data_IF_267509023865
#
_entry.id   IF_267509023865
#
_cell.length_a   1.000
_cell.length_b   1.000
_cell.length_c   1.000
_cell.angle_alpha   90.00
_cell.angle_beta   90.00
_cell.angle_gamma   90.00
#
_symmetry.space_group_name_H-M   'P 1'
#
loop_
_entity.id
_entity.type
_entity.pdbx_description
1 polymer ?
#
# COMPACT_ATOMS: atom_id res chain seq x y z
N UNK A 1 -80.21 -4.52 15.19
CA UNK A 1 -79.67 -4.11 14.17
C UNK A 1 -78.61 -3.37 14.80
N UNK A 2 -77.31 -3.87 14.76
CA UNK A 2 -75.48 -3.31 15.48
C UNK A 2 -75.03 -2.68 14.28
N UNK A 3 -74.77 -1.45 13.48
CA UNK A 3 -74.12 -1.00 12.85
C UNK A 3 -72.68 -0.85 13.18
N UNK A 4 -71.56 -1.74 12.89
CA UNK A 4 -70.15 -1.72 12.82
C UNK A 4 -69.72 -0.75 11.94
N UNK A 5 -69.04 0.42 12.59
CA UNK A 5 -68.52 1.55 11.88
C UNK A 5 -67.04 1.08 11.51
N UNK A 6 -66.57 1.02 10.30
CA UNK A 6 -65.14 0.17 10.19
C UNK A 6 -64.28 1.98 9.90
N UNK A 7 -63.03 1.87 10.58
CA UNK A 7 -62.30 2.86 10.61
C UNK A 7 -61.38 2.42 9.84
N UNK A 8 -61.13 3.43 8.66
CA UNK A 8 -60.13 2.90 7.22
C UNK A 8 -58.98 3.87 7.90
N UNK A 9 -57.92 3.31 8.53
CA UNK A 9 -56.73 4.06 8.66
C UNK A 9 -55.94 4.53 7.09
N UNK A 10 -55.51 5.63 7.04
CA UNK A 10 -54.71 5.77 5.44
C UNK A 10 -53.63 5.55 5.72
N UNK A 11 -52.78 4.63 6.41
CA UNK A 11 -51.05 4.65 6.42
C UNK A 11 -50.72 5.54 4.64
N UNK A 12 -50.29 6.90 5.07
CA UNK A 12 -49.18 7.77 4.45
C UNK A 12 -47.90 6.54 4.46
N UNK A 13 -47.85 6.03 3.57
CA UNK A 13 -46.24 5.83 3.01
C UNK A 13 -45.49 6.92 2.63
N UNK A 14 -44.58 7.67 3.62
CA UNK A 14 -43.88 8.43 3.03
C UNK A 14 -42.47 7.65 2.58
N UNK A 15 -42.06 7.47 1.02
CA UNK A 15 -41.05 7.13 0.45
C UNK A 15 -39.91 7.84 0.98
N UNK A 16 -39.11 7.98 1.54
CA UNK A 16 -37.96 8.96 1.23
C UNK A 16 -36.88 7.57 0.31
N UNK A 17 -36.55 8.52 -0.85
CA UNK A 17 -35.80 8.22 -2.10
C UNK A 17 -34.37 8.12 -1.21
N UNK A 18 -33.75 7.30 -0.88
CA UNK A 18 -32.55 7.31 -0.49
C UNK A 18 -32.06 6.93 -1.94
N UNK A 19 -31.34 8.29 -2.33
CA UNK A 19 -30.11 8.16 -3.05
C UNK A 19 -29.62 7.36 -3.19
N UNK A 20 -29.02 6.11 -3.75
CA UNK A 20 -28.48 5.10 -3.62
C UNK A 20 -27.07 5.40 -4.60
N UNK A 21 -25.99 6.21 -4.09
CA UNK A 21 -24.65 6.19 -4.96
C UNK A 21 -24.47 5.06 -5.02
N UNK A 22 -24.93 4.30 -6.30
CA UNK A 22 -24.14 3.15 -6.69
C UNK A 22 -22.92 3.53 -7.05
N UNK A 23 -22.10 2.47 -6.59
CA UNK A 23 -20.77 2.88 -6.15
C UNK A 23 -20.33 1.49 -7.92
N UNK A 24 -19.94 2.12 -8.35
CA UNK A 24 -19.39 1.51 -9.87
C UNK A 24 -18.56 0.21 -9.11
N UNK A 25 -18.74 -0.70 -8.87
CA UNK A 25 -17.71 -1.66 -8.64
C UNK A 25 -16.88 -1.78 -9.76
N UNK A 26 -15.88 -1.44 -9.67
CA UNK A 26 -14.64 -1.28 -10.90
C UNK A 26 -14.74 -2.88 -10.93
N UNK A 27 -14.95 -3.71 -11.33
CA UNK A 27 -14.41 -5.23 -11.36
C UNK A 27 -13.07 -5.20 -11.96
N UNK A 28 -12.21 -5.03 -10.96
CA UNK A 28 -11.01 -5.11 -11.18
C UNK A 28 -10.57 -6.56 -11.04
N UNK A 29 -10.04 -7.18 -12.32
CA UNK A 29 -9.22 -8.88 -12.19
C UNK A 29 -8.47 -9.03 -10.86
N UNK A 30 -8.72 -10.03 -10.52
CA UNK A 30 -7.91 -10.07 -9.47
C UNK A 30 -6.03 -10.26 -10.23
N UNK A 31 -5.03 -10.39 -9.47
CA UNK A 31 -3.71 -10.16 -9.84
C UNK A 31 -3.57 -11.61 -10.69
N UNK A 32 -3.06 -11.50 -11.73
CA UNK A 32 -2.74 -13.07 -12.26
C UNK A 32 -1.70 -13.46 -11.55
N UNK A 33 -1.09 -14.84 -11.44
CA UNK A 33 -0.17 -15.57 -11.20
C UNK A 33 1.37 -15.06 -11.46
N UNK A 34 1.93 -14.78 -10.26
CA UNK A 34 3.73 -14.18 -10.55
C UNK A 34 3.57 -12.87 -10.50
N UNK A 35 2.55 -12.05 -9.85
CA UNK A 35 2.71 -10.85 -9.46
C UNK A 35 2.69 -10.91 -7.98
N UNK A 36 3.38 -10.33 -7.69
CA UNK A 36 3.68 -10.06 -6.09
C UNK A 36 4.17 -8.88 -4.97
N UNK A 37 4.68 -9.01 -3.92
CA UNK A 37 5.54 -7.73 -3.28
C UNK A 37 7.08 -8.74 -3.10
N UNK A 38 8.07 -7.90 -3.23
CA UNK A 38 9.23 -8.33 -2.83
C UNK A 38 9.98 -7.19 -1.89
N UNK A 39 10.23 -7.43 -0.67
CA UNK A 39 11.12 -6.48 0.79
C UNK A 39 12.57 -6.92 0.29
N UNK A 40 12.99 -5.73 -0.02
CA UNK A 40 15.02 -5.89 0.18
C UNK A 40 15.62 -4.97 0.96
N UNK A 41 15.99 -5.41 1.81
CA UNK A 41 16.88 -4.65 2.88
C UNK A 41 17.88 -4.71 2.57
N UNK A 42 18.19 -3.09 2.20
CA UNK A 42 19.06 -2.37 1.22
C UNK A 42 19.94 -2.14 2.31
N UNK A 43 19.86 -1.80 3.53
CA UNK A 43 21.09 -1.43 4.00
C UNK A 43 20.30 -1.89 6.09
N UNK A 44 21.48 -2.33 6.83
CA UNK A 44 21.35 -2.98 7.55
C UNK A 44 22.05 -2.21 8.81
N UNK A 45 21.92 -1.59 9.96
CA UNK A 45 22.62 -0.98 10.89
C UNK A 45 23.94 0.12 10.31
N UNK A 46 22.97 1.09 9.70
CA UNK A 46 23.46 2.29 9.36
C UNK A 46 24.61 3.00 10.02
N UNK A 47 24.36 3.17 11.56
CA UNK A 47 25.24 3.73 12.49
C UNK A 47 25.07 5.01 12.37
N UNK A 48 26.22 5.94 12.60
CA UNK A 48 26.55 7.19 13.19
C UNK A 48 27.06 8.05 12.09
N UNK A 49 25.94 8.60 11.73
CA UNK A 49 26.19 9.76 10.11
C UNK A 49 26.58 11.14 10.32
N UNK A 50 27.87 11.69 9.93
CA UNK A 50 28.39 13.28 10.41
C UNK A 50 28.21 13.75 8.88
N UNK A 51 27.10 14.89 8.92
CA UNK A 51 26.69 15.88 7.73
C UNK A 51 26.99 17.13 8.38
N UNK A 52 26.90 18.06 7.20
CA UNK A 52 26.68 19.80 7.13
C UNK A 52 25.50 19.85 8.61
N UNK A 53 24.71 19.22 8.86
CA UNK A 53 23.78 19.50 9.77
C UNK A 53 23.75 18.97 11.00
N UNK A 54 25.04 18.10 10.92
CA UNK A 54 25.40 17.69 12.40
C UNK A 54 25.46 16.54 12.41
N UNK A 55 25.40 15.61 13.45
CA UNK A 55 25.33 14.11 13.33
C UNK A 55 24.00 13.45 13.68
N UNK A 56 23.72 12.81 13.04
CA UNK A 56 22.05 11.88 13.23
C UNK A 56 23.09 10.47 13.39
N UNK A 57 22.26 9.97 14.46
CA UNK A 57 22.58 8.60 15.08
C UNK A 57 21.26 7.62 14.42
N UNK A 58 22.11 7.10 13.28
CA UNK A 58 20.99 5.88 12.99
C UNK A 58 21.35 4.32 13.17
N UNK A 59 21.84 4.65 14.31
CA UNK A 59 22.33 2.93 15.08
C UNK A 59 20.81 1.88 15.51
N UNK A 60 21.07 0.81 14.67
CA UNK A 60 19.69 -0.05 15.25
C UNK A 60 18.32 0.30 13.53
N UNK A 61 19.27 1.09 12.77
CA UNK A 61 18.14 1.26 11.98
C UNK A 61 18.62 0.71 10.97
N UNK A 62 17.42 0.16 10.10
CA UNK A 62 17.64 -0.48 8.46
C UNK A 62 16.59 0.00 7.83
N UNK A 63 17.43 0.21 6.12
CA UNK A 63 16.44 0.73 5.29
C UNK A 63 15.89 -0.72 4.49
N UNK A 64 14.35 -0.85 3.80
CA UNK A 64 13.98 -1.61 3.05
C UNK A 64 13.33 -0.96 2.42
N UNK A 65 13.61 -1.79 1.03
CA UNK A 65 12.60 -1.25 -0.47
C UNK A 65 11.37 -2.11 0.09
N UNK A 66 10.64 -1.55 -0.14
CA UNK A 66 9.37 -1.99 -1.32
C UNK A 66 8.37 -2.45 -2.72
N UNK A 67 8.96 -3.50 -3.42
CA UNK A 67 9.06 -3.63 -4.93
C UNK A 67 7.78 -4.28 -4.88
N UNK A 68 7.15 -3.66 -6.09
CA UNK A 68 5.61 -4.79 -6.71
C UNK A 68 6.21 -5.58 -7.95
N UNK A 69 6.67 -6.73 -7.83
CA UNK A 69 7.07 -7.78 -8.78
C UNK A 69 5.93 -8.10 -10.10
N UNK A 70 6.32 -8.03 -11.18
CA UNK A 70 5.76 -8.18 -12.65
C UNK A 70 5.73 -9.31 -13.49
N UNK A 71 5.59 -9.47 -14.52
CA UNK A 71 5.20 -10.69 -15.08
C UNK A 71 6.10 -10.28 -16.76
N UNK A 72 5.58 -9.10 -16.83
CA UNK A 72 6.59 -8.55 -18.37
C UNK A 72 7.13 -7.17 -17.88
N UNK A 73 8.26 -6.74 -18.46
CA UNK A 73 9.11 -5.69 -19.00
C UNK A 73 8.36 -4.53 -18.61
N UNK A 74 6.78 -4.00 -20.05
CA UNK A 74 6.16 -3.12 -20.32
C UNK A 74 4.92 -3.20 -19.11
N UNK A 75 4.85 -3.79 -18.40
CA UNK A 75 4.49 -3.68 -17.26
C UNK A 75 4.29 -2.38 -16.17
N UNK A 76 2.95 -1.89 -16.06
CA UNK A 76 3.36 -0.22 -15.20
C UNK A 76 2.63 -0.16 -14.08
N UNK A 77 3.28 0.11 -13.25
CA UNK A 77 2.64 0.33 -11.58
C UNK A 77 2.27 1.71 -11.54
N UNK A 78 0.87 1.73 -11.82
CA UNK A 78 0.09 3.00 -11.65
C UNK A 78 -0.07 3.42 -10.40
N UNK A 79 -0.48 3.08 -10.13
CA UNK A 79 -0.81 3.36 -8.32
C UNK A 79 -0.78 2.34 -6.89
N UNK A 80 -0.29 2.53 -5.57
CA UNK A 80 -0.27 2.12 -4.75
C UNK A 80 -1.88 2.91 -3.76
N UNK A 81 -3.22 2.30 -4.06
CA UNK A 81 -4.11 3.12 -3.23
C UNK A 81 -4.85 2.53 -1.98
N UNK A 82 -5.58 3.09 -1.42
CA UNK A 82 -6.65 2.47 -0.69
C UNK A 82 -7.68 2.83 0.02
N UNK A 83 -8.70 2.25 0.27
CA UNK A 83 -10.06 2.93 0.71
C UNK A 83 -11.00 2.37 1.93
N UNK A 84 -12.18 2.21 2.12
CA UNK A 84 -12.44 1.51 3.23
C UNK A 84 -12.50 0.13 3.05
N UNK A 85 -12.56 -0.32 1.56
CA UNK A 85 -13.07 -1.42 1.24
C UNK A 85 -11.67 -2.61 1.01
N UNK A 86 -10.68 -1.73 0.41
CA UNK A 86 -9.35 -2.31 -0.18
C UNK A 86 -8.31 -1.32 0.69
N UNK A 87 -8.41 -1.54 2.03
CA UNK A 87 -7.27 -0.99 2.73
C UNK A 87 -5.92 -0.69 2.17
N UNK A 88 -5.07 0.25 2.94
CA UNK A 88 -3.32 0.11 2.60
C UNK A 88 -2.86 0.62 3.48
N UNK A 89 -2.19 -0.50 4.08
CA UNK A 89 -0.73 -0.04 5.60
C UNK A 89 0.06 -0.52 5.40
N UNK A 90 0.99 0.43 5.80
CA UNK A 90 2.92 0.23 6.22
C UNK A 90 2.70 0.55 7.37
N UNK A 91 2.98 -0.53 8.10
CA UNK A 91 3.38 0.15 9.27
C UNK A 91 5.40 -0.56 9.85
N UNK A 92 5.56 -0.10 11.03
CA UNK A 92 6.22 -0.09 11.55
C UNK A 92 6.25 -0.39 13.03
N UNK A 93 6.44 -1.25 14.01
CA UNK A 93 6.65 -1.33 15.06
C UNK A 93 7.31 -0.07 16.57
N UNK A 94 7.83 1.04 15.58
CA UNK A 94 8.31 1.48 15.87
C UNK A 94 7.98 3.38 15.21
N UNK A 95 8.93 3.61 15.08
CA UNK A 95 8.31 4.72 13.86
C UNK A 95 9.37 4.95 12.37
N UNK A 96 9.09 5.58 11.32
CA UNK A 96 9.56 5.77 10.38
C UNK A 96 10.74 6.95 10.39
N UNK A 97 11.86 6.66 9.76
CA UNK A 97 13.16 8.03 10.17
C UNK A 97 12.62 8.61 8.97
N UNK A 98 12.60 10.16 9.06
CA UNK A 98 13.00 11.31 8.07
C UNK A 98 13.84 11.92 8.14
N UNK A 99 14.75 11.97 7.06
CA UNK A 99 15.84 13.46 7.66
C UNK A 99 15.22 14.71 7.26
N UNK A 100 15.76 15.72 8.38
CA UNK A 100 15.98 17.05 8.39
C UNK A 100 15.18 17.59 7.14
N UNK A 101 15.91 17.62 5.66
CA UNK A 101 15.73 17.89 4.62
C UNK A 101 15.48 16.75 3.54
N UNK A 102 14.66 16.13 3.97
CA UNK A 102 14.13 14.85 3.36
C UNK A 102 12.64 15.03 3.14
N UNK A 103 12.02 13.68 2.42
CA UNK A 103 10.52 14.34 1.85
C UNK A 103 9.79 13.27 1.83
N UNK A 104 8.28 13.03 1.83
CA UNK A 104 7.95 11.76 2.28
C UNK A 104 7.23 11.15 0.56
N UNK A 105 8.04 12.08 -0.78
CA UNK A 105 8.41 11.44 -1.77
C UNK A 105 9.47 11.76 -2.29
N UNK A 106 10.14 10.97 -3.46
CA UNK A 106 11.77 10.86 -3.30
C UNK A 106 11.92 12.56 -4.47
N UNK A 107 10.87 12.94 -5.14
CA UNK A 107 10.88 13.77 -6.23
C UNK A 107 11.87 15.04 -6.00
N UNK A 108 12.28 15.65 -4.70
CA UNK A 108 13.37 16.50 -4.70
C UNK A 108 14.44 15.89 -4.10
N UNK A 109 14.51 14.62 -3.96
CA UNK A 109 16.13 14.07 -3.25
C UNK A 109 17.10 14.04 -4.14
N UNK A 110 17.85 14.94 -4.04
CA UNK A 110 19.42 14.67 -4.85
C UNK A 110 20.05 13.80 -4.33
N UNK A 111 20.75 12.78 -5.16
CA UNK A 111 21.64 11.85 -4.57
C UNK A 111 23.06 12.57 -4.76
N UNK A 112 23.44 13.50 -5.20
CA UNK A 112 24.52 14.45 -5.37
C UNK A 112 24.57 15.32 -3.99
N UNK A 113 23.69 15.56 -3.26
CA UNK A 113 23.75 16.35 -1.46
C UNK A 113 24.24 14.81 -0.36
N UNK A 114 23.78 13.67 -0.87
CA UNK A 114 23.90 12.81 -0.31
C UNK A 114 25.94 12.56 0.52
N UNK A 115 26.85 13.19 0.05
CA UNK A 115 28.13 13.54 0.68
C UNK A 115 28.12 14.66 1.36
N UNK A 116 27.19 15.60 1.40
CA UNK A 116 26.90 16.54 2.39
C UNK A 116 25.79 16.48 4.04
N UNK A 117 24.97 15.78 3.20
CA UNK A 117 23.74 15.19 4.02
C UNK A 117 23.55 13.82 3.72
N UNK A 118 24.25 13.45 4.23
CA UNK A 118 24.32 11.58 4.16
C UNK A 118 22.92 10.80 4.71
N UNK A 119 22.33 11.26 5.85
CA UNK A 119 21.37 11.06 5.78
C UNK A 119 20.06 10.62 5.53
N UNK A 120 20.26 11.97 3.84
CA UNK A 120 19.31 12.06 3.06
C UNK A 120 19.13 10.15 2.53
N UNK A 121 20.11 9.67 2.28
CA UNK A 121 20.02 8.61 1.58
C UNK A 121 19.61 7.26 2.20
N UNK A 122 18.61 7.52 3.46
CA UNK A 122 17.86 6.78 4.62
C UNK A 122 16.72 7.40 4.71
N UNK A 123 16.26 8.57 4.00
CA UNK A 123 14.92 8.93 4.49
C UNK A 123 13.81 8.42 3.89
N UNK A 124 12.72 8.05 4.54
CA UNK A 124 11.33 7.16 4.02
C UNK A 124 10.70 8.12 3.22
N UNK A 125 10.28 7.54 2.42
CA UNK A 125 9.46 7.44 1.24
C UNK A 125 8.25 7.03 0.60
N UNK A 126 7.46 7.33 0.13
CA UNK A 126 6.28 6.42 -0.58
C UNK A 126 6.98 6.78 -2.69
N UNK A 127 6.78 5.99 -3.45
CA UNK A 127 7.34 6.48 -4.75
C UNK A 127 6.40 5.07 -5.36
N UNK A 128 6.62 5.61 -7.30
CA UNK A 128 6.39 4.87 -8.17
C UNK A 128 7.75 4.58 -9.36
N UNK A 129 8.53 3.80 -9.25
CA UNK A 129 9.54 3.60 -9.06
C UNK A 129 10.82 4.35 -9.16
N UNK A 130 10.67 5.81 -8.35
CA UNK A 130 11.74 6.66 -8.51
C UNK A 130 12.02 6.38 -6.98
N UNK A 131 13.78 6.73 -7.29
CA UNK A 131 14.79 6.73 -5.95
C UNK A 131 15.40 8.18 -5.72
N UNK A 132 14.68 9.18 -6.14
CA UNK A 132 15.35 10.85 -5.87
C UNK A 132 14.24 11.48 -7.06
N UNK A 133 15.16 12.23 -7.49
CA UNK A 133 14.73 13.39 -8.07
C UNK A 133 14.55 12.85 -10.05
N UNK A 134 13.40 12.86 -10.66
CA UNK A 134 12.97 12.10 -11.64
C UNK A 134 13.81 12.33 -12.79
N UNK A 135 14.34 12.11 -13.76
CA UNK A 135 15.06 11.91 -14.94
C UNK A 135 14.26 12.29 -15.97
N UNK A 136 13.72 13.79 -16.03
CA UNK A 136 12.93 13.81 -17.23
C UNK A 136 13.54 13.76 -18.22
N UNK A 137 14.34 13.73 -19.25
CA UNK A 137 14.96 13.77 -19.64
C UNK A 137 15.11 11.71 -20.76
N UNK A 138 14.67 11.01 -19.25
CA UNK A 138 14.85 9.93 -19.79
C UNK A 138 12.99 9.23 -19.81
N UNK A 139 12.21 10.12 -19.40
CA UNK A 139 10.43 10.46 -19.57
C UNK A 139 10.40 9.97 -18.09
N UNK A 140 11.10 10.18 -16.99
CA UNK A 140 10.62 10.17 -15.17
C UNK A 140 9.74 11.42 -15.09
N UNK A 141 8.64 11.15 -14.17
CA UNK A 141 7.78 12.21 -14.10
C UNK A 141 7.87 12.24 -12.23
N UNK A 142 7.69 13.17 -11.62
CA UNK A 142 7.05 13.38 -10.26
C UNK A 142 6.05 12.35 -9.94
N UNK A 143 6.24 11.91 -8.64
CA UNK A 143 5.17 10.33 -8.04
C UNK A 143 4.18 11.71 -7.77
N UNK A 144 3.10 11.48 -7.43
CA UNK A 144 1.67 12.17 -6.84
C UNK A 144 1.22 11.27 -5.41
N UNK A 145 0.83 12.17 -4.44
CA UNK A 145 0.00 11.63 -4.11
C UNK A 145 -1.26 12.81 -3.45
N UNK A 146 -2.21 11.61 -3.06
CA UNK A 146 -3.42 12.02 -2.66
C UNK A 146 -4.15 11.36 -1.39
N UNK A 147 -4.66 12.56 -0.48
CA UNK A 147 -4.87 11.97 0.80
C UNK A 147 -6.66 12.78 0.91
N UNK A 148 -7.25 12.13 2.19
CA UNK A 148 -8.76 13.37 2.45
C UNK A 148 -8.22 14.18 3.86
N UNK A 149 -9.24 14.90 3.81
CA UNK A 149 -8.83 15.96 4.91
C UNK A 149 -9.14 15.41 6.41
N UNK A 150 -9.67 14.00 6.29
CA UNK A 150 -10.75 13.32 7.52
C UNK A 150 -9.34 12.17 7.90
N UNK A 151 -8.69 11.59 6.89
CA UNK A 151 -7.36 10.73 7.22
C UNK A 151 -6.32 11.57 6.08
N UNK A 152 -5.40 12.49 6.87
CA UNK A 152 -4.45 13.12 5.85
C UNK A 152 -3.01 12.13 6.29
N UNK A 153 -2.90 11.01 5.99
CA UNK A 153 -2.08 9.82 5.75
C UNK A 153 -0.87 10.57 5.98
N UNK A 154 -0.68 10.78 4.56
CA UNK A 154 0.63 11.27 4.33
C UNK A 154 1.45 12.43 5.04
N UNK A 155 0.90 13.55 5.69
CA UNK A 155 1.04 14.15 6.56
C UNK A 155 1.76 13.08 7.83
N UNK A 156 0.69 12.44 8.38
CA UNK A 156 0.83 11.69 9.74
C UNK A 156 2.00 10.87 9.12
N UNK A 157 2.65 10.29 8.04
CA UNK A 157 3.33 9.15 7.65
C UNK A 157 5.00 10.53 7.54
N UNK A 158 4.69 11.31 7.08
CA UNK A 158 6.06 12.77 6.91
C UNK A 158 5.34 13.77 7.48
N UNK A 159 5.83 14.16 8.33
CA UNK A 159 5.14 15.33 9.24
C UNK A 159 6.16 16.29 9.45
N UNK A 160 7.12 16.20 8.37
CA UNK A 160 8.25 16.93 8.05
C UNK A 160 9.61 17.48 8.86
N UNK A 161 10.65 18.34 8.63
CA UNK A 161 11.39 18.58 9.35
C UNK A 161 12.27 17.82 9.81
N UNK A 162 11.92 16.10 9.42
CA UNK A 162 13.00 15.13 10.65
C UNK A 162 12.50 14.99 11.69
N UNK A 163 11.14 15.11 11.75
CA UNK A 163 10.56 14.76 12.60
C UNK A 163 10.09 13.04 12.57
N UNK A 164 10.16 12.21 13.39
CA UNK A 164 9.58 10.81 13.45
C UNK A 164 8.04 10.73 12.57
N UNK A 165 8.14 9.78 11.53
CA UNK A 165 6.87 9.06 10.79
C UNK A 165 5.78 8.16 11.46
N UNK A 166 4.90 8.42 11.39
CA UNK A 166 3.69 7.51 11.67
C UNK A 166 3.67 6.54 10.75
N UNK A 167 2.85 5.45 10.69
CA UNK A 167 2.36 4.59 10.05
C UNK A 167 1.34 4.90 8.81
N UNK A 168 1.81 4.65 7.84
CA UNK A 168 0.49 4.41 6.77
C UNK A 168 -0.80 3.48 7.03
N UNK A 169 -1.77 4.76 7.18
CA UNK A 169 -3.34 3.84 6.97
C UNK A 169 -3.87 4.45 5.87
N UNK A 170 -4.53 3.67 4.89
CA UNK A 170 -5.48 4.56 3.72
C UNK A 170 -6.60 3.35 4.00
N UNK A 171 -7.55 3.60 4.60
CA UNK A 171 -8.97 3.38 5.03
C UNK A 171 -10.27 3.49 5.19
N UNK A 172 -9.85 4.79 4.91
CA UNK A 172 -11.55 6.00 5.29
C UNK A 172 -12.65 5.60 3.40
N UNK A 173 -13.40 6.27 3.63
CA UNK A 173 -14.76 6.01 2.73
C UNK A 173 -14.12 6.89 1.55
N UNK A 174 -13.16 7.81 1.47
CA UNK A 174 -12.66 8.32 0.76
C UNK A 174 -11.48 7.81 -0.24
N UNK A 175 -10.66 7.48 1.08
CA UNK A 175 -9.16 6.65 0.57
C UNK A 175 -8.01 7.74 -0.49
N UNK A 176 -7.01 7.36 -0.38
CA UNK A 176 -5.80 8.07 -0.87
C UNK A 176 -4.99 7.43 -2.00
N UNK A 177 -3.85 7.65 -2.21
CA UNK A 177 -2.99 7.47 -3.41
C UNK A 177 -2.03 7.53 -2.99
N UNK A 178 -0.61 6.75 -3.80
CA UNK A 178 0.47 7.35 -4.36
C UNK A 178 0.63 7.06 -5.85
N UNK A 179 1.02 7.66 -6.93
CA UNK A 179 0.59 7.41 -8.34
C UNK A 179 2.02 7.82 -9.28
N UNK A 180 1.98 7.34 -10.22
CA UNK A 180 2.16 7.84 -11.72
C UNK A 180 1.55 7.64 -12.70
N UNK A 181 1.12 8.80 -13.88
CA UNK A 181 0.91 8.65 -14.87
C UNK A 181 0.98 7.63 -15.90
N UNK A 182 0.03 6.94 -16.58
CA UNK A 182 0.43 5.62 -17.58
C UNK A 182 1.27 6.62 -18.29
N UNK A 183 2.35 6.06 -18.63
CA UNK A 183 3.42 6.56 -19.97
C UNK A 183 4.73 7.43 -18.86
N UNK A 184 4.94 7.47 -17.92
CA UNK A 184 5.96 8.21 -16.62
C UNK A 184 6.76 6.93 -16.92
N UNK A 185 7.82 7.02 -17.23
CA UNK A 185 9.08 5.33 -17.60
C UNK A 185 8.92 5.59 -16.08
N UNK A 186 8.95 5.70 -14.91
CA UNK A 186 8.92 5.72 -13.72
C UNK A 186 8.23 4.50 -13.17
N UNK A 187 7.16 4.53 -13.72
CA UNK A 187 6.06 3.08 -13.63
C UNK A 187 6.60 1.91 -14.22
N UNK A 188 7.90 1.80 -15.23
CA UNK A 188 7.75 0.83 -15.96
C UNK A 188 8.48 -0.24 -15.62
N UNK A 189 7.76 -1.46 -15.37
CA UNK A 189 8.33 -2.40 -15.04
C UNK A 189 10.11 -2.83 -15.36
N UNK A 190 10.62 -2.80 -16.45
CA UNK A 190 11.78 -3.01 -17.15
C UNK A 190 12.46 -4.79 -17.29
N UNK A 191 13.45 -4.85 -17.41
CA UNK A 191 13.88 -5.49 -17.29
C UNK A 191 13.99 -6.70 -15.80
N UNK A 192 14.22 -5.25 -15.06
CA UNK A 192 13.84 -6.49 -13.63
C UNK A 192 12.68 -6.71 -13.26
N UNK A 193 11.89 -6.74 -14.13
CA UNK A 193 10.24 -7.02 -13.75
C UNK A 193 9.99 -6.05 -12.36
N UNK A 194 10.37 -5.41 -11.72
CA UNK A 194 9.41 -4.66 -10.50
C UNK A 194 9.93 -3.28 -10.73
N UNK A 195 8.98 -2.82 -9.79
CA UNK A 195 8.69 -1.24 -9.75
C UNK A 195 9.19 -0.86 -7.91
N UNK A 196 9.68 -0.04 -7.86
CA UNK A 196 9.59 0.05 -6.29
C UNK A 196 8.89 1.31 -5.75
N UNK A 197 8.18 0.66 -4.98
CA UNK A 197 6.80 1.06 -4.05
C UNK A 197 6.90 2.08 -2.80
N UNK A 198 8.31 1.57 -2.64
CA UNK A 198 8.37 3.07 -1.25
C UNK A 198 10.04 2.13 -0.61
N UNK A 199 10.70 3.12 0.38
CA UNK A 199 11.88 3.13 0.99
C UNK A 199 11.43 3.47 2.26
N UNK A 200 11.94 2.40 3.20
CA UNK A 200 11.31 2.73 4.59
C UNK A 200 12.42 2.30 5.71
N UNK A 201 12.89 3.32 6.26
CA UNK A 201 13.78 3.36 7.49
C UNK A 201 13.56 3.29 8.65
N UNK A 202 13.51 2.18 9.64
CA UNK A 202 13.06 2.23 11.14
C UNK A 202 13.47 1.39 11.45
N UNK A 203 13.92 1.28 13.06
CA UNK A 203 14.02 0.34 13.71
C UNK A 203 13.67 -0.85 14.37
N UNK A 204 12.26 -0.89 13.79
CA UNK A 204 11.07 -1.77 13.75
C UNK A 204 10.63 -2.67 13.01
N UNK A 205 9.83 -3.62 12.85
CA UNK A 205 9.24 -4.75 12.08
C UNK A 205 8.33 -3.99 10.85
N UNK A 206 8.90 -4.28 10.02
CA UNK A 206 7.39 -4.16 8.70
C UNK A 206 6.56 -4.80 8.61
N UNK A 207 5.11 -4.47 8.56
CA UNK A 207 4.21 -5.46 8.22
C UNK A 207 3.04 -4.90 7.43
N UNK A 208 1.88 -5.23 7.00
CA UNK A 208 1.53 -4.17 5.98
C UNK A 208 0.57 -5.10 4.50
N UNK A 209 0.08 -4.33 4.19
CA UNK A 209 -0.84 -4.88 2.86
C UNK A 209 -0.60 -3.59 1.84
N UNK A 210 -0.79 -3.65 0.50
CA UNK A 210 -0.91 -2.39 -0.54
C UNK A 210 -1.76 -3.07 -1.25
N UNK A 211 -3.11 -2.39 -1.62
CA UNK A 211 -3.60 -2.33 -3.08
C UNK A 211 -2.97 -1.46 -4.36
N UNK A 212 -2.84 -2.24 -5.20
CA UNK A 212 -2.11 -1.75 -5.97
C UNK A 212 -3.03 -2.50 -7.16
N UNK A 213 -2.59 -0.89 -8.18
CA UNK A 213 -2.76 -1.03 -9.85
C UNK A 213 -1.94 -1.08 -10.81
N UNK A 214 -2.06 -1.81 -11.43
CA UNK A 214 -1.13 -2.51 -12.30
C UNK A 214 -1.55 -2.44 -13.90
N UNK A 215 -1.10 -1.49 -15.22
CA UNK A 215 -1.45 -2.11 -16.26
C UNK A 215 -0.66 -2.99 -17.24
N UNK A 216 -1.08 -4.48 -17.52
CA UNK A 216 -0.42 -5.38 -18.16
C UNK A 216 0.03 -4.60 -19.44
N UNK A 217 1.02 -4.82 -19.90
CA UNK A 217 2.06 -4.41 -21.00
C UNK A 217 1.76 -3.09 -21.50
N UNK A 218 1.98 -1.97 -20.01
CA UNK A 218 1.35 -0.65 -20.31
C UNK A 218 -0.31 -0.10 -20.80
N UNK A 219 -0.72 -1.21 -20.77
CA UNK A 219 -2.21 -1.00 -21.34
C UNK A 219 -3.33 -0.50 -20.12
N UNK A 220 -3.38 0.92 -20.15
CA UNK A 220 -4.96 1.06 -19.11
C UNK A 220 -6.04 0.54 -19.36
N UNK A 221 -6.48 -0.18 -20.70
CA UNK A 221 -7.55 -0.89 -20.42
C UNK A 221 -7.29 -2.53 -20.17
N UNK A 222 -6.09 -2.66 -20.06
CA UNK A 222 -6.05 -4.39 -19.08
C UNK A 222 -4.84 -4.18 -18.18
N UNK A 223 -5.87 -3.73 -17.13
CA UNK A 223 -5.71 -3.83 -15.85
C UNK A 223 -5.91 -4.77 -14.71
N UNK A 224 -5.22 -5.27 -14.06
CA UNK A 224 -6.01 -5.63 -12.58
C UNK A 224 -5.34 -4.38 -11.55
N UNK A 225 -6.29 -4.87 -10.17
CA UNK A 225 -6.26 -4.52 -8.80
C UNK A 225 -6.24 -5.22 -8.10
N UNK A 226 -5.22 -5.34 -6.73
CA UNK A 226 -5.16 -6.40 -5.94
C UNK A 226 -4.16 -6.31 -4.49
N UNK A 227 -4.73 -6.99 -3.92
CA UNK A 227 -4.13 -6.73 -2.17
C UNK A 227 -3.18 -7.69 -2.54
N UNK A 228 -1.81 -6.88 -1.78
CA UNK A 228 -0.62 -8.15 -1.52
C UNK A 228 -0.27 -7.53 -0.32
N UNK A 229 0.20 -8.78 0.82
CA UNK A 229 -0.01 -8.49 2.43
C UNK A 229 2.03 -8.72 2.12
N UNK A 230 2.55 -8.56 2.85
CA UNK A 230 3.88 -8.16 4.08
C UNK A 230 4.32 -8.55 5.18
N UNK A 231 4.90 -8.93 5.81
CA UNK A 231 5.43 -9.20 7.01
C UNK A 231 4.41 -9.71 7.80
N UNK A 232 3.74 -9.34 9.28
CA UNK A 232 2.84 -10.85 10.00
C UNK A 232 1.72 -10.29 9.58
N UNK A 233 1.19 -9.60 8.49
CA UNK A 233 -0.33 -9.40 8.08
C UNK A 233 -0.53 -9.88 6.75
N UNK A 234 0.34 -10.41 6.18
CA UNK A 234 0.40 -11.97 5.19
C UNK A 234 -0.10 -13.02 5.58
N UNK A 235 -1.14 -13.13 4.60
CA UNK A 235 -2.13 -14.59 4.88
C UNK A 235 -1.41 -15.61 5.21
N UNK A 236 -1.86 -16.71 6.80
CA UNK A 236 -0.95 -18.12 6.38
C UNK A 236 -1.53 -18.72 5.93
N UNK A 237 -1.04 -19.59 4.97
CA UNK A 237 -1.98 -20.87 4.33
C UNK A 237 -2.14 -22.09 5.11
N UNK A 238 -3.31 -22.06 5.41
CA UNK A 238 -3.54 -23.75 6.18
C UNK A 238 -5.49 -24.33 5.85
N UNK A 239 -5.84 -24.95 6.53
CA UNK A 239 -6.77 -25.30 6.68
C UNK A 239 -7.37 -24.79 7.86
N UNK A 240 -8.45 -23.89 7.46
CA UNK A 240 -9.11 -22.95 8.63
C UNK A 240 -10.68 -23.78 9.35
N UNK A 241 -10.85 -24.64 8.83
CA UNK A 241 -12.18 -25.46 9.53
C UNK A 241 -12.19 -26.41 10.61
N UNK A 242 -12.50 -25.84 11.89
CA UNK A 242 -12.23 -26.27 13.21
C UNK A 242 -12.59 -27.54 12.93
N UNK A 243 -13.20 -28.51 11.68
CA UNK A 243 -13.91 -29.89 12.17
C UNK A 243 -13.29 -30.67 11.27
N UNK A 244 -12.27 -30.07 10.46
CA UNK A 244 -10.99 -31.06 9.75
C UNK A 244 -10.45 -31.42 10.68
N UNK A 245 -9.74 -32.77 10.05
CA UNK A 245 -8.85 -33.46 11.04
C UNK A 245 -7.15 -33.02 11.00
N UNK A 246 -7.13 -31.93 10.05
CA UNK A 246 -6.22 -31.06 10.20
C UNK A 246 -5.84 -29.65 10.23
N UNK A 247 -6.92 -29.37 10.97
CA UNK A 247 -7.23 -27.89 11.33
C UNK A 247 -6.02 -27.22 11.74
N UNK A 248 -5.32 -25.98 11.55
CA UNK A 248 -4.26 -25.07 11.83
C UNK A 248 -5.10 -23.87 12.30
N UNK A 249 -4.71 -23.21 13.65
CA UNK A 249 -5.48 -22.73 14.51
C UNK A 249 -4.37 -21.19 13.92
N UNK A 250 -3.07 -21.47 13.63
CA UNK A 250 -2.52 -20.19 13.14
C UNK A 250 -2.87 -19.80 11.43
N UNK A 251 -3.58 -20.59 10.67
CA UNK A 251 -4.21 -20.14 9.06
C UNK A 251 -5.20 -19.45 9.60
N UNK A 252 -4.66 -18.44 8.27
CA UNK A 252 -5.30 -17.21 8.42
C UNK A 252 -6.18 -16.98 6.97
N UNK A 253 -6.01 -18.22 6.33
CA UNK A 253 -6.57 -18.24 4.70
C UNK A 253 -6.26 -19.81 4.42
N UNK A 254 -7.61 -19.94 4.07
CA UNK A 254 -7.92 -21.50 3.68
C UNK A 254 -7.43 -21.79 2.39
N UNK A 255 -6.45 -23.13 2.32
CA UNK A 255 -5.79 -23.48 0.88
C UNK A 255 -6.47 -24.62 0.61
N UNK A 256 -7.30 -25.13 1.01
CA UNK A 256 -8.11 -26.12 0.07
C UNK A 256 -7.63 -27.45 0.78
N UNK A 257 -6.67 -27.36 1.69
CA UNK A 257 -5.89 -28.53 2.49
C UNK A 257 -7.00 -29.23 3.25
N UNK A 258 -7.96 -28.77 3.30
CA UNK A 258 -9.25 -29.50 4.73
C UNK A 258 -9.38 -31.08 4.73
N UNK A 259 -9.02 -31.66 5.42
CA UNK A 259 -9.13 -33.42 5.85
C UNK A 259 -10.08 -33.63 6.75
N UNK A 260 -11.34 -34.24 5.95
CA UNK A 260 -12.34 -34.80 7.16
C UNK A 260 -12.53 -36.38 7.02
N UNK A 261 -12.85 -37.31 8.47
CA UNK A 261 -13.20 -38.37 8.53
C UNK A 261 -13.86 -38.69 7.76
N UNK A 262 -12.93 -40.22 6.74
CA UNK A 262 -14.14 -40.93 6.17
C UNK A 262 -15.37 -41.36 6.89
N UNK A 263 -16.87 -40.95 6.35
CA UNK A 263 -17.79 -41.30 6.73
C UNK A 263 -18.07 -42.86 6.79
N UNK A 264 -17.96 -43.73 7.99
CA UNK A 264 -17.98 -44.88 8.41
C UNK A 264 -19.20 -45.40 8.25
N UNK A 265 -19.78 -46.26 7.10
CA UNK A 265 -21.00 -46.77 6.82
C UNK A 265 -21.38 -47.72 7.50
#
# INVERSE_FOLDING_TARGET
MRLTSLCTALFLLVATSFSQVQQIAVNSAPAPEGYDIELEVVNENIGILAGALGVVDLTGYSTTHIYVTMNGPDDFLSSVSGDAANPTFVNTTTSFYHAALGAGVPNGINSLLFPVYPDLAYDSWVTIGLQGTPNALGGEANVSTVQSSDNPWFTNFDPGGGLPGGNISIDDGIGGAWYALNGDANGVAGDDLKVLAGQFTTTGELDGQLYVQVFIDGDGANEFRDTFYFGSSAPSPGCTDAEACNYDDAATLDDGSCTYPEATN
#
